data_IF_006409196679
#
_entry.id   IF_006409196679
#
_cell.length_a   1.000
_cell.length_b   1.000
_cell.length_c   1.000
_cell.angle_alpha   90.00
_cell.angle_beta   90.00
_cell.angle_gamma   90.00
#
_symmetry.space_group_name_H-M   'P 1'
#
loop_
_entity.id
_entity.type
_entity.pdbx_description
1 polymer ?
#
# COMPACT_ATOMS: atom_id res chain seq x y z
N UNK A 1 37.57 4.35 62.58
CA UNK A 1 37.81 3.76 61.57
C UNK A 1 36.28 4.66 60.83
N UNK A 2 36.55 5.30 60.49
CA UNK A 2 34.96 5.88 59.35
C UNK A 2 35.35 5.63 57.85
N UNK A 3 34.16 4.83 57.22
CA UNK A 3 34.41 4.28 56.07
C UNK A 3 33.29 5.31 55.94
N UNK A 4 34.12 6.49 54.23
CA UNK A 4 33.15 7.18 53.56
C UNK A 4 32.98 6.06 52.34
N UNK A 5 31.87 6.05 51.74
CA UNK A 5 31.49 5.35 50.86
C UNK A 5 31.15 6.47 49.73
N UNK A 6 32.02 6.66 49.07
CA UNK A 6 31.69 7.79 48.09
C UNK A 6 31.16 7.00 46.47
N UNK A 7 29.58 7.88 46.75
CA UNK A 7 28.62 7.11 45.51
C UNK A 7 28.71 7.73 44.23
N UNK A 8 29.39 7.32 42.96
CA UNK A 8 29.87 7.69 42.09
C UNK A 8 28.03 7.57 41.22
N UNK A 9 27.32 8.24 40.96
CA UNK A 9 26.56 8.52 40.10
C UNK A 9 26.79 8.90 38.74
N UNK A 10 27.47 7.27 38.58
CA UNK A 10 27.32 7.26 36.16
C UNK A 10 25.80 8.05 36.00
N UNK A 11 25.70 8.97 35.91
CA UNK A 11 24.92 9.51 34.74
C UNK A 11 24.81 9.81 33.42
N UNK A 12 24.09 7.88 32.97
CA UNK A 12 23.80 7.14 31.75
C UNK A 12 23.07 8.50 30.97
N UNK A 13 24.11 9.14 30.35
CA UNK A 13 23.65 10.33 29.06
C UNK A 13 22.77 9.34 27.95
N UNK A 14 21.56 9.17 28.30
CA UNK A 14 20.65 8.45 27.28
C UNK A 14 20.26 9.38 26.45
N UNK A 15 20.40 9.76 25.41
CA UNK A 15 19.70 9.96 23.71
C UNK A 15 19.34 11.30 23.41
N UNK A 16 20.62 12.66 22.90
CA UNK A 16 20.28 13.91 22.74
C UNK A 16 20.18 13.26 21.25
N UNK A 17 20.68 12.39 20.32
CA UNK A 17 20.86 11.95 19.16
C UNK A 17 19.36 11.39 18.18
N UNK A 18 18.53 10.93 19.81
CA UNK A 18 16.93 10.32 18.86
C UNK A 18 16.18 11.65 19.10
N UNK A 19 16.36 12.45 19.79
CA UNK A 19 14.88 13.81 19.77
C UNK A 19 15.72 14.43 18.56
N UNK A 20 16.46 14.40 18.62
CA UNK A 20 17.03 15.57 17.26
C UNK A 20 16.77 15.08 16.05
N UNK A 21 16.86 14.05 16.01
CA UNK A 21 16.25 12.99 14.62
C UNK A 21 14.83 13.11 14.40
N UNK A 22 14.44 12.84 15.45
CA UNK A 22 12.75 13.10 15.34
C UNK A 22 12.14 14.21 15.65
N UNK A 23 12.62 15.42 15.99
CA UNK A 23 12.55 16.95 15.42
C UNK A 23 12.77 16.85 14.07
N UNK A 24 14.52 16.36 13.57
CA UNK A 24 13.82 16.81 11.86
C UNK A 24 12.83 16.06 11.12
N UNK A 25 12.52 14.68 11.50
CA UNK A 25 11.79 13.36 10.97
C UNK A 25 10.27 14.38 10.75
N UNK A 26 9.95 15.38 11.86
CA UNK A 26 8.88 16.40 12.04
C UNK A 26 8.81 17.17 11.14
N UNK A 27 9.93 18.13 10.85
CA UNK A 27 9.97 19.27 9.65
C UNK A 27 9.64 18.02 8.40
N UNK A 28 10.54 17.12 8.42
CA UNK A 28 10.13 16.54 6.86
C UNK A 28 9.59 16.58 6.83
N UNK A 29 8.54 15.30 7.57
CA UNK A 29 6.28 15.61 7.67
C UNK A 29 5.39 16.61 7.50
N UNK A 30 5.87 17.41 8.08
CA UNK A 30 5.13 18.48 7.43
C UNK A 30 5.46 19.53 6.20
N UNK A 31 6.55 19.13 5.91
CA UNK A 31 7.11 19.40 4.38
C UNK A 31 6.45 18.61 3.36
N UNK A 32 6.21 17.61 3.73
CA UNK A 32 5.58 16.78 2.83
C UNK A 32 4.31 16.76 2.66
N UNK A 33 3.42 16.83 4.23
CA UNK A 33 2.33 16.95 4.51
C UNK A 33 1.47 18.56 3.26
N UNK A 34 2.59 19.52 3.43
CA UNK A 34 2.39 21.06 2.76
C UNK A 34 1.92 20.52 1.08
N UNK A 35 3.31 20.14 0.75
CA UNK A 35 3.38 19.91 -0.76
C UNK A 35 2.11 18.50 -1.02
N UNK A 36 2.35 17.64 -0.29
CA UNK A 36 1.00 16.44 -0.69
C UNK A 36 -0.47 16.89 -0.70
N UNK A 37 -0.79 18.01 -0.22
CA UNK A 37 -1.62 18.19 0.08
C UNK A 37 -2.56 19.07 -1.27
N UNK A 38 -1.13 19.83 -1.82
CA UNK A 38 -1.27 20.34 -3.16
C UNK A 38 -1.34 19.38 -4.21
N UNK A 39 -0.92 18.16 -4.44
CA UNK A 39 -0.88 17.48 -5.12
C UNK A 39 -2.57 16.71 -5.62
N UNK A 40 -3.22 16.85 -4.44
CA UNK A 40 -4.81 16.42 -4.79
C UNK A 40 -5.58 17.67 -4.78
N UNK A 41 -5.21 19.01 -4.16
CA UNK A 41 -6.25 20.22 -4.08
C UNK A 41 -5.98 20.87 -4.90
N UNK A 42 -4.91 20.89 -6.20
CA UNK A 42 -5.07 21.38 -7.26
C UNK A 42 -5.45 21.22 -9.01
N UNK A 43 -6.24 22.11 -9.26
CA UNK A 43 -7.65 22.11 -9.96
C UNK A 43 -6.74 21.55 -11.42
N UNK A 44 -5.67 22.45 -11.53
CA UNK A 44 -4.93 21.45 -12.79
C UNK A 44 -3.80 20.56 -12.68
N UNK A 45 -4.29 19.57 -13.90
CA UNK A 45 -3.37 18.46 -13.94
C UNK A 45 -1.94 18.39 -13.70
N UNK A 46 -1.48 19.16 -14.75
CA UNK A 46 -0.11 19.87 -15.13
C UNK A 46 0.60 20.11 -13.60
N UNK A 47 -0.62 21.31 -12.87
CA UNK A 47 0.60 21.54 -11.33
C UNK A 47 0.12 20.32 -10.12
N UNK A 48 -0.86 19.34 -10.26
CA UNK A 48 -0.98 18.42 -9.60
C UNK A 48 1.30 17.27 -9.73
N UNK A 49 1.10 17.33 -11.04
CA UNK A 49 2.30 16.39 -11.74
C UNK A 49 3.38 17.33 -11.20
N UNK A 50 2.82 18.72 -11.14
CA UNK A 50 4.45 19.30 -10.45
C UNK A 50 4.89 19.27 -9.17
N UNK A 51 3.50 19.34 -8.75
CA UNK A 51 3.56 19.14 -6.91
C UNK A 51 4.04 17.96 -6.74
N UNK A 52 3.41 17.08 -7.29
CA UNK A 52 4.01 15.71 -7.27
C UNK A 52 5.77 15.38 -6.95
N UNK A 53 6.19 16.31 -8.37
CA UNK A 53 7.61 15.97 -9.04
C UNK A 53 8.59 16.93 -7.69
N UNK A 54 8.05 17.72 -7.24
CA UNK A 54 8.80 18.41 -5.35
C UNK A 54 8.11 17.22 -4.69
N UNK A 55 7.04 16.62 -4.03
CA UNK A 55 7.49 15.62 -2.83
C UNK A 55 7.80 14.35 -3.27
N UNK A 56 8.07 13.86 -4.16
CA UNK A 56 9.10 12.66 -4.52
C UNK A 56 10.17 13.28 -4.17
N UNK A 57 10.80 14.54 -4.38
CA UNK A 57 12.15 14.96 -4.05
C UNK A 57 12.52 15.38 -2.76
N UNK A 58 11.48 15.50 -2.11
CA UNK A 58 11.16 16.14 -0.57
C UNK A 58 10.73 14.90 -0.02
N UNK A 59 10.44 13.92 -0.27
CA UNK A 59 10.36 12.15 0.57
C UNK A 59 11.62 11.43 -0.13
N UNK A 60 12.15 11.55 -0.90
CA UNK A 60 13.58 10.96 -1.42
C UNK A 60 14.87 11.63 -0.51
N UNK A 61 14.57 13.44 -0.18
CA UNK A 61 15.45 13.75 0.80
C UNK A 61 15.00 13.59 2.50
N UNK A 62 13.87 13.41 2.60
CA UNK A 62 13.50 12.92 4.43
C UNK A 62 14.13 11.71 4.36
N UNK A 63 14.30 10.54 3.21
CA UNK A 63 14.47 9.20 3.68
C UNK A 63 15.58 9.03 3.81
N UNK A 64 16.69 9.76 3.01
CA UNK A 64 18.40 9.95 3.37
C UNK A 64 18.76 10.26 5.37
N UNK A 65 17.90 10.63 5.52
CA UNK A 65 18.26 11.22 7.00
C UNK A 65 18.19 9.70 7.49
N UNK A 66 19.32 9.65 8.29
CA UNK A 66 19.83 8.24 9.39
C UNK A 66 18.65 7.75 10.08
N UNK A 67 18.33 6.70 10.05
CA UNK A 67 17.20 6.18 10.69
C UNK A 67 15.75 6.13 10.14
N UNK A 68 15.50 6.96 9.25
CA UNK A 68 14.09 7.85 8.37
C UNK A 68 13.51 6.24 8.43
N UNK A 69 13.80 4.87 8.09
CA UNK A 69 13.29 3.73 8.37
C UNK A 69 11.72 3.65 9.67
N UNK A 70 12.49 4.16 10.05
CA UNK A 70 12.05 3.54 11.57
C UNK A 70 10.58 4.83 11.92
N UNK A 71 10.64 5.92 11.41
CA UNK A 71 9.67 6.81 11.53
C UNK A 71 8.27 6.93 10.38
N UNK A 72 7.36 6.88 10.71
CA UNK A 72 6.27 6.42 10.11
C UNK A 72 5.60 6.85 9.57
N UNK A 73 5.90 8.74 9.49
CA UNK A 73 5.20 9.08 8.41
C UNK A 73 3.95 9.46 8.90
N UNK A 74 2.80 8.93 9.86
CA UNK A 74 1.32 9.23 9.92
C UNK A 74 0.57 10.24 9.52
N UNK A 75 0.83 11.33 9.48
CA UNK A 75 0.20 12.72 9.41
C UNK A 75 0.25 12.48 7.68
N UNK A 76 0.62 11.59 6.74
CA UNK A 76 1.15 11.49 5.19
C UNK A 76 -0.50 10.43 4.72
N UNK A 77 -1.93 10.96 5.19
CA UNK A 77 -2.95 9.82 4.98
C UNK A 77 -3.26 9.89 3.48
N UNK A 78 -3.01 10.95 2.78
CA UNK A 78 -2.82 10.84 1.09
C UNK A 78 -2.06 9.62 0.57
N UNK A 79 -1.11 9.33 1.22
CA UNK A 79 -0.10 8.11 0.31
C UNK A 79 -0.46 7.28 1.76
N UNK A 80 0.01 5.69 1.01
CA UNK A 80 0.05 4.60 2.27
C UNK A 80 1.78 4.31 2.04
N UNK A 81 1.92 4.29 3.23
CA UNK A 81 3.35 3.69 4.06
C UNK A 81 2.70 2.38 4.66
N UNK A 82 3.19 1.17 4.39
CA UNK A 82 3.37 -0.36 5.02
C UNK A 82 4.31 -1.25 5.06
N UNK A 83 4.38 -1.60 6.45
CA UNK A 83 5.49 -2.24 6.14
C UNK A 83 5.39 -3.30 6.26
N UNK A 84 6.82 -4.02 5.81
CA UNK A 84 6.59 -6.25 6.13
C UNK A 84 6.21 -6.47 7.35
N UNK A 85 5.88 -7.44 7.29
CA UNK A 85 5.75 -7.80 8.78
C UNK A 85 6.60 -8.33 9.34
N UNK A 86 7.79 -8.74 9.14
CA UNK A 86 9.53 -9.21 9.35
C UNK A 86 10.34 -7.63 9.31
N UNK A 87 9.64 -6.40 9.12
CA UNK A 87 10.48 -5.20 9.13
C UNK A 87 11.17 -5.33 8.17
N UNK A 88 11.55 -6.10 7.71
CA UNK A 88 12.83 -5.98 6.78
C UNK A 88 12.77 -5.20 5.73
N UNK A 89 11.53 -4.46 5.01
CA UNK A 89 11.06 -3.02 4.22
C UNK A 89 9.69 -2.52 4.39
N UNK A 90 9.67 -1.84 3.90
CA UNK A 90 8.30 -0.84 3.68
C UNK A 90 7.88 -0.33 2.40
N UNK A 91 6.79 -0.09 1.91
CA UNK A 91 6.37 0.07 0.90
C UNK A 91 5.70 1.69 0.55
N UNK A 92 6.19 2.58 0.04
CA UNK A 92 5.54 3.74 -0.55
C UNK A 92 4.87 3.87 -1.65
N UNK A 93 3.85 3.99 -1.65
CA UNK A 93 2.75 4.13 -2.43
C UNK A 93 1.65 5.05 -3.41
N UNK A 94 1.26 5.89 -3.77
CA UNK A 94 0.26 6.51 -3.88
C UNK A 94 -0.51 7.04 -5.45
N UNK A 95 -1.14 7.53 -5.95
CA UNK A 95 -1.50 7.85 -7.07
C UNK A 95 -1.71 9.32 -7.63
N UNK A 96 -1.98 9.91 -8.95
CA UNK A 96 -2.27 10.85 -8.96
C UNK A 96 -3.89 11.15 -10.12
N UNK A 97 -4.42 11.33 -9.95
CA UNK A 97 -6.04 11.84 -10.36
C UNK A 97 -5.48 12.44 -12.38
N UNK A 98 -5.94 11.59 -13.04
CA UNK A 98 -5.67 12.95 -14.61
C UNK A 98 -7.17 13.10 -14.83
N UNK A 99 -7.74 14.03 -15.75
CA UNK A 99 -8.93 15.03 -16.13
C UNK A 99 -9.79 13.60 -16.51
N UNK A 100 -8.87 13.06 -17.57
CA UNK A 100 -9.90 11.89 -18.01
C UNK A 100 -10.01 10.77 -17.35
N UNK A 101 -9.86 10.54 -16.00
CA UNK A 101 -10.46 9.56 -14.79
C UNK A 101 -9.42 8.78 -14.69
N UNK A 102 -8.60 8.47 -15.11
CA UNK A 102 -7.68 7.89 -15.19
C UNK A 102 -6.26 8.33 -14.15
N UNK A 103 -5.21 7.49 -13.93
CA UNK A 103 -4.62 7.75 -12.88
C UNK A 103 -2.71 7.29 -12.78
N UNK A 104 -1.80 8.22 -12.50
CA UNK A 104 -0.48 7.46 -12.49
C UNK A 104 -0.20 7.18 -11.38
N UNK A 105 0.75 6.34 -11.30
CA UNK A 105 1.22 5.02 -10.34
C UNK A 105 2.61 5.75 -9.94
N UNK A 106 3.05 6.23 -8.30
CA UNK A 106 4.14 6.31 -7.74
C UNK A 106 4.34 5.33 -6.84
N UNK A 107 5.80 5.03 -6.41
CA UNK A 107 5.76 3.92 -5.67
C UNK A 107 7.02 3.37 -5.40
N UNK A 108 8.34 3.56 -4.31
CA UNK A 108 9.32 2.72 -3.85
C UNK A 108 9.23 1.88 -2.59
N UNK A 109 10.25 0.63 -2.81
CA UNK A 109 10.44 -0.13 -1.58
C UNK A 109 11.29 0.65 -0.82
N UNK A 110 11.72 0.85 0.38
CA UNK A 110 12.32 1.21 1.33
C UNK A 110 12.95 0.26 1.94
N UNK A 111 14.44 -0.30 2.28
CA UNK A 111 15.01 -1.65 3.10
C UNK A 111 15.27 -0.67 4.22
N UNK A 112 15.28 -1.92 5.50
CA UNK A 112 15.85 -1.56 6.24
C UNK A 112 17.45 -1.97 6.26
N UNK A 113 18.16 -1.32 6.38
CA UNK A 113 19.66 -1.70 6.34
C UNK A 113 20.24 -1.04 7.45
N UNK A 114 21.66 -1.71 8.27
CA UNK A 114 22.49 -1.93 9.13
C UNK A 114 23.20 -0.02 9.08
N UNK A 115 23.12 0.49 9.93
CA UNK A 115 23.76 1.58 9.65
C UNK A 115 23.07 2.77 9.37
N UNK A 116 21.67 2.35 9.05
CA UNK A 116 20.83 3.40 8.59
C UNK A 116 20.79 4.12 7.38
N UNK A 117 21.81 4.09 6.29
CA UNK A 117 21.98 3.99 4.73
C UNK A 117 20.55 3.82 4.12
N UNK A 118 20.27 4.80 3.34
CA UNK A 118 19.50 4.94 2.58
C UNK A 118 19.69 4.02 1.19
N UNK A 119 18.71 2.63 1.12
CA UNK A 119 18.80 1.76 0.26
C UNK A 119 17.18 1.93 -0.44
N UNK A 120 16.59 1.98 -1.67
CA UNK A 120 15.62 2.08 -2.38
C UNK A 120 15.98 1.38 -3.53
N UNK A 121 14.38 0.29 -3.92
CA UNK A 121 14.21 0.37 -4.99
C UNK A 121 12.98 1.02 -5.65
N UNK A 122 13.07 1.70 -6.71
CA UNK A 122 11.81 2.65 -7.30
C UNK A 122 10.97 1.54 -7.94
N UNK A 123 9.76 2.28 -7.98
CA UNK A 123 8.64 1.34 -8.59
C UNK A 123 8.23 1.92 -10.21
N UNK A 124 8.88 1.76 -11.01
CA UNK A 124 8.18 2.77 -12.22
C UNK A 124 6.51 1.95 -12.98
N UNK A 125 6.09 2.88 -12.65
CA UNK A 125 4.07 2.34 -13.42
C UNK A 125 4.52 2.32 -14.76
N UNK A 126 4.49 1.15 -15.49
CA UNK A 126 4.45 0.82 -16.93
C UNK A 126 2.57 0.19 -17.08
N UNK A 127 1.88 0.20 -16.70
CA UNK A 127 0.62 -0.11 -16.45
C UNK A 127 0.37 -0.24 -17.99
N UNK A 128 0.08 0.87 -19.33
CA UNK A 128 0.10 0.92 -20.07
C UNK A 128 0.95 -0.05 -21.47
N UNK A 129 2.19 -0.67 -20.72
CA UNK A 129 3.09 -1.27 -21.47
C UNK A 129 3.01 -2.59 -21.08
N UNK A 130 2.20 -2.86 -20.08
CA UNK A 130 2.08 -4.34 -19.59
C UNK A 130 0.54 -5.22 -20.60
N UNK A 131 1.05 -6.27 -21.44
CA UNK A 131 0.03 -6.67 -22.15
C UNK A 131 -1.45 -7.11 -21.47
N UNK A 132 -0.22 -8.49 -20.75
CA UNK A 132 -1.12 -9.44 -20.07
C UNK A 132 -1.02 -9.19 -18.46
N UNK A 133 -1.27 -8.38 -17.86
CA UNK A 133 -1.52 -7.69 -16.61
C UNK A 133 -2.12 -8.93 -14.99
N UNK A 134 -2.75 -9.85 -15.87
CA UNK A 134 -2.89 -11.19 -14.76
C UNK A 134 -1.67 -12.33 -15.24
N UNK A 135 -0.68 -11.85 -16.19
CA UNK A 135 -0.24 -13.34 -16.59
C UNK A 135 1.46 -13.36 -16.54
N UNK A 136 1.56 -11.93 -17.12
CA UNK A 136 3.08 -11.03 -16.58
C UNK A 136 3.11 -11.05 -15.93
N UNK A 137 4.88 -11.51 -15.13
CA UNK A 137 5.17 -11.18 -14.27
C UNK A 137 6.47 -10.07 -14.88
N UNK A 138 6.25 -9.13 -13.91
CA UNK A 138 6.96 -8.03 -14.06
C UNK A 138 8.14 -7.69 -13.22
N UNK A 139 8.75 -6.59 -13.10
CA UNK A 139 9.80 -6.25 -12.34
C UNK A 139 9.16 -5.04 -11.61
N UNK A 140 10.20 -4.10 -10.54
CA UNK A 140 10.27 -2.86 -10.43
C UNK A 140 10.54 -1.64 -11.31
N UNK A 141 10.89 -1.93 -12.46
CA UNK A 141 10.67 -1.28 -14.00
C UNK A 141 9.83 -1.53 -14.71
N UNK A 142 8.65 -2.53 -14.64
CA UNK A 142 7.81 -2.46 -15.49
C UNK A 142 6.53 -2.81 -14.35
N UNK A 143 6.38 -1.96 -13.28
CA UNK A 143 5.59 -2.03 -12.22
C UNK A 143 4.04 -1.86 -12.60
N UNK A 144 2.68 -2.32 -12.20
CA UNK A 144 1.59 -2.45 -12.87
C UNK A 144 1.06 -1.09 -12.01
N UNK A 145 1.31 -0.76 -11.11
CA UNK A 145 0.88 0.15 -10.51
C UNK A 145 -0.04 0.20 -9.77
N UNK A 146 -0.54 0.53 -8.38
CA UNK A 146 -1.39 0.38 -7.17
C UNK A 146 -1.02 1.06 -6.34
N UNK A 147 -1.91 1.77 -5.32
CA UNK A 147 -1.41 1.81 -3.73
C UNK A 147 -2.25 0.97 -2.74
N UNK A 148 -1.09 0.38 -2.18
CA UNK A 148 -0.78 -0.74 -1.56
C UNK A 148 -1.58 -0.61 0.10
N UNK A 149 -2.28 -1.07 0.59
CA UNK A 149 -3.06 -0.99 2.25
C UNK A 149 -2.33 -2.23 2.90
N UNK A 150 -2.52 -3.46 2.54
CA UNK A 150 -2.17 -4.39 3.02
C UNK A 150 -0.51 -5.14 2.53
N UNK A 151 -0.16 -5.68 3.77
CA UNK A 151 1.09 -7.19 3.18
C UNK A 151 1.20 -8.16 4.44
N UNK A 152 0.88 -9.11 3.21
CA UNK A 152 0.45 -10.69 4.07
C UNK A 152 1.90 -11.26 3.61
N UNK A 153 3.00 -11.89 4.21
CA UNK A 153 3.90 -13.45 4.09
C UNK A 153 3.33 -14.48 3.74
N UNK A 154 3.94 -14.81 2.62
CA UNK A 154 2.97 -16.26 2.35
C UNK A 154 4.70 -17.03 1.97
N UNK A 155 5.95 -16.37 1.78
CA UNK A 155 6.98 -17.50 2.32
C UNK A 155 7.89 -16.23 2.53
N UNK A 156 9.20 -17.16 2.91
CA UNK A 156 10.16 -16.04 2.87
C UNK A 156 10.60 -14.88 2.93
N UNK A 157 10.15 -15.07 1.46
CA UNK A 157 10.87 -13.78 0.53
C UNK A 157 9.43 -12.84 -0.20
N UNK A 158 8.58 -13.78 -0.04
CA UNK A 158 7.21 -13.48 -0.81
C UNK A 158 6.19 -13.20 0.10
N UNK A 159 5.15 -11.72 -0.82
CA UNK A 159 4.45 -11.59 0.19
C UNK A 159 2.96 -11.17 -0.69
N UNK A 160 1.74 -11.56 -0.15
CA UNK A 160 0.35 -10.32 -1.16
C UNK A 160 0.48 -9.34 -0.85
N UNK A 161 0.59 -8.39 -1.89
CA UNK A 161 0.13 -7.02 -1.44
C UNK A 161 -1.32 -6.65 -1.89
N UNK A 162 -2.25 -6.37 -1.14
CA UNK A 162 -3.43 -5.76 -1.09
C UNK A 162 -3.79 -4.23 -1.74
N UNK A 163 -4.08 -4.24 -3.16
CA UNK A 163 -4.11 -2.86 -3.79
C UNK A 163 -5.13 -2.11 -4.16
N UNK A 164 -5.01 -1.27 -3.82
CA UNK A 164 -6.29 0.10 -4.44
C UNK A 164 -6.08 0.49 -5.92
N UNK A 165 -6.54 0.37 -7.19
CA UNK A 165 -6.68 0.88 -8.40
C UNK A 165 -7.49 1.52 -9.66
N UNK A 166 -7.47 2.58 -8.83
CA UNK A 166 -8.45 3.45 -9.84
C UNK A 166 -7.74 3.77 -11.25
N UNK A 167 -8.88 3.18 -12.18
CA UNK A 167 -8.50 2.72 -13.41
C UNK A 167 -9.36 3.91 -14.75
N UNK A 168 -10.26 4.11 -14.58
CA UNK A 168 -10.94 4.94 -15.56
C UNK A 168 -12.26 5.63 -14.60
N UNK A 169 -12.24 6.27 -15.73
CA UNK A 169 -13.99 7.49 -14.89
C UNK A 169 -15.39 6.23 -14.85
N UNK A 170 -15.24 5.27 -15.40
CA UNK A 170 -16.38 4.52 -14.95
C UNK A 170 -16.01 3.34 -14.05
N UNK A 171 -15.06 2.56 -13.85
CA UNK A 171 -14.73 1.56 -12.83
C UNK A 171 -13.40 1.53 -12.66
N UNK A 172 -13.23 1.09 -11.72
CA UNK A 172 -12.15 0.84 -10.70
C UNK A 172 -11.63 -0.61 -10.18
N UNK A 173 -10.18 -0.79 -9.92
CA UNK A 173 -9.90 -2.31 -9.55
C UNK A 173 -9.43 -2.45 -7.74
N UNK A 174 -9.36 -3.58 -8.07
CA UNK A 174 -8.37 -4.20 -6.48
C UNK A 174 -7.67 -5.36 -7.26
N UNK A 175 -6.41 -4.92 -6.34
CA UNK A 175 -5.49 -5.73 -7.06
C UNK A 175 -4.67 -7.14 -5.56
N UNK A 176 -5.12 -7.95 -6.21
CA UNK A 176 -3.47 -9.46 -5.30
C UNK A 176 -2.81 -9.46 -6.05
N UNK A 177 -1.29 -8.64 -5.64
CA UNK A 177 -0.33 -8.50 -6.25
C UNK A 177 0.79 -9.46 -5.46
N UNK A 178 1.52 -10.47 -5.80
CA UNK A 178 2.73 -11.29 -5.36
C UNK A 178 3.97 -10.82 -5.56
N UNK A 179 4.36 -9.55 -4.23
CA UNK A 179 5.74 -9.29 -4.30
C UNK A 179 6.67 -10.28 -3.64
N UNK A 180 7.79 -10.25 -4.99
CA UNK A 180 8.92 -11.04 -4.35
C UNK A 180 10.31 -10.04 -4.31
N UNK A 181 11.15 -10.10 -2.67
CA UNK A 181 11.88 -9.62 -2.35
C UNK A 181 13.11 -10.66 -2.04
N UNK A 182 14.03 -10.26 -3.10
CA UNK A 182 15.47 -11.44 -3.02
C UNK A 182 16.13 -10.63 -1.62
N UNK A 183 17.03 -11.49 -1.33
CA UNK A 183 17.95 -10.91 -0.03
C UNK A 183 19.04 -9.69 -0.36
N UNK A 184 19.67 -9.78 -2.13
CA UNK A 184 20.31 -8.79 -2.39
C UNK A 184 19.32 -7.53 -2.96
N UNK A 185 17.94 -7.39 -2.71
CA UNK A 185 16.78 -6.39 -2.87
C UNK A 185 16.30 -6.52 -4.36
N UNK A 186 16.55 -7.33 -5.46
CA UNK A 186 15.88 -7.09 -6.67
C UNK A 186 14.26 -7.72 -6.59
N UNK A 187 13.36 -6.99 -6.98
CA UNK A 187 11.97 -7.32 -7.14
C UNK A 187 11.43 -7.55 -8.12
N UNK A 188 10.73 -8.56 -7.81
CA UNK A 188 9.45 -8.90 -8.93
C UNK A 188 8.29 -9.10 -8.34
N UNK A 189 7.24 -8.78 -9.30
CA UNK A 189 6.02 -8.67 -9.36
C UNK A 189 4.87 -9.34 -9.89
N UNK A 190 4.73 -10.29 -9.43
CA UNK A 190 3.39 -11.67 -9.96
C UNK A 190 4.15 -13.18 -9.58
N UNK A 191 3.30 -13.72 -9.32
CA UNK A 191 3.79 -15.50 -9.23
C UNK A 191 2.65 -16.56 -9.30
N UNK A 192 2.85 -17.44 -9.60
CA UNK A 192 2.13 -18.52 -10.06
C UNK A 192 1.44 -19.49 -8.85
N UNK A 193 0.70 -18.48 -7.83
CA UNK A 193 0.52 -19.26 -6.50
C UNK A 193 -1.05 -19.58 -6.46
N UNK A 194 -1.85 -18.95 -6.91
CA UNK A 194 -3.22 -19.10 -7.52
C UNK A 194 -3.82 -20.89 -7.49
N UNK A 195 -5.19 -21.45 -6.78
CA UNK A 195 -4.81 -22.33 -7.19
C UNK A 195 -5.81 -22.48 -7.82
N UNK A 196 -6.91 -21.33 -8.28
CA UNK A 196 -8.42 -21.51 -9.51
C UNK A 196 -7.70 -21.30 -10.65
N UNK A 197 -6.34 -20.76 -11.09
CA UNK A 197 -5.74 -20.68 -12.50
C UNK A 197 -4.59 -20.58 -12.45
N UNK A 198 -3.86 -21.72 -12.94
CA UNK A 198 -2.31 -22.17 -12.52
C UNK A 198 -1.23 -20.35 -13.62
N UNK A 199 -2.24 -19.90 -14.48
CA UNK A 199 -1.45 -19.18 -15.53
C UNK A 199 -1.54 -17.61 -14.68
N UNK A 200 -2.65 -17.35 -13.97
CA UNK A 200 -2.58 -16.24 -13.05
C UNK A 200 -1.44 -16.05 -12.21
N UNK A 201 -1.27 -14.93 -12.20
CA UNK A 201 0.64 -14.52 -11.49
C UNK A 201 -0.38 -13.52 -10.41
N UNK A 202 -1.35 -12.55 -10.72
CA UNK A 202 -1.61 -11.02 -10.58
C UNK A 202 -3.32 -11.56 -10.48
N UNK A 203 -4.38 -11.40 -9.63
CA UNK A 203 -5.63 -11.10 -9.25
C UNK A 203 -6.21 -9.88 -9.75
N UNK A 204 -6.84 -9.35 -10.26
CA UNK A 204 -7.16 -8.12 -10.51
C UNK A 204 -9.10 -8.64 -10.69
N UNK A 205 -9.69 -7.43 -9.72
CA UNK A 205 -11.20 -7.34 -9.47
C UNK A 205 -11.16 -6.26 -10.43
N UNK A 206 -12.37 -5.89 -11.35
CA UNK A 206 -12.83 -4.85 -12.16
C UNK A 206 -14.28 -4.43 -11.72
N UNK A 207 -14.53 -3.60 -11.29
CA UNK A 207 -15.91 -2.92 -11.04
C UNK A 207 -16.29 -1.68 -10.98
N UNK A 208 -17.47 -0.87 -10.66
CA UNK A 208 -18.21 -0.18 -10.67
C UNK A 208 -17.89 0.69 -9.99
N UNK A 209 -17.11 1.76 -9.96
CA UNK A 209 -16.81 3.39 -9.00
C UNK A 209 -17.78 3.76 -8.36
N UNK A 210 -19.11 3.53 -8.23
CA UNK A 210 -19.99 3.37 -7.20
C UNK A 210 -20.34 2.54 -6.47
N UNK A 211 -19.36 1.41 -6.87
CA UNK A 211 -19.56 0.16 -4.86
C UNK A 211 -18.31 0.18 -4.98
N UNK A 212 -18.57 -0.43 -3.18
CA UNK A 212 -17.26 -0.96 -2.11
C UNK A 212 -17.10 -2.22 -2.66
N UNK A 213 -16.06 -2.74 -2.66
CA UNK A 213 -15.67 -3.92 -2.87
C UNK A 213 -14.83 -4.52 -1.39
N UNK A 214 -15.20 -5.46 -0.69
CA UNK A 214 -14.04 -6.05 0.41
C UNK A 214 -13.23 -6.77 0.27
N UNK A 215 -12.09 -6.58 0.52
CA UNK A 215 -11.05 -7.27 0.34
C UNK A 215 -9.87 -7.16 1.26
N UNK A 216 -9.86 -8.09 1.94
CA UNK A 216 -8.79 -7.61 2.99
C UNK A 216 -8.34 -9.49 4.00
N UNK A 217 -7.35 -9.37 4.70
CA UNK A 217 -6.95 -10.50 5.23
C UNK A 217 -7.32 -10.39 6.11
N UNK A 218 -8.32 -12.10 6.97
CA UNK A 218 -8.34 -12.65 7.74
C UNK A 218 -7.54 -13.39 8.34
N UNK A 219 -7.06 -12.84 9.85
CA UNK A 219 -5.96 -13.60 10.53
C UNK A 219 -6.17 -14.88 11.40
N UNK A 220 -7.81 -15.02 11.42
CA UNK A 220 -8.31 -15.93 12.07
C UNK A 220 -8.45 -17.30 11.22
N UNK A 221 -8.73 -16.46 10.09
CA UNK A 221 -9.18 -17.98 8.77
C UNK A 221 -8.17 -18.22 7.92
N UNK A 222 -6.82 -17.32 8.45
CA UNK A 222 -5.33 -17.21 7.34
C UNK A 222 -5.85 -17.10 6.09
N UNK A 223 -6.67 -16.29 5.45
CA UNK A 223 -7.21 -16.27 4.41
C UNK A 223 -7.30 -14.55 3.85
N UNK A 224 -7.48 -14.45 2.55
CA UNK A 224 -7.24 -13.40 2.22
C UNK A 224 -8.97 -13.69 1.59
N UNK A 225 -9.79 -12.76 2.27
CA UNK A 225 -11.14 -12.50 2.09
C UNK A 225 -11.60 -11.51 1.20
N UNK A 226 -12.69 -11.53 -0.04
CA UNK A 226 -13.25 -10.53 -0.62
C UNK A 226 -14.28 -11.03 -1.38
N UNK A 227 -15.35 -9.76 -2.14
CA UNK A 227 -16.96 -10.21 -2.49
C UNK A 227 -16.45 -10.51 -4.24
N UNK A 228 -17.31 -11.66 -3.82
CA UNK A 228 -17.94 -12.08 -5.22
C UNK A 228 -18.55 -11.34 -6.05
N UNK A 229 -17.30 -10.54 -7.32
CA UNK A 229 -18.03 -9.68 -8.11
C UNK A 229 -18.49 -10.38 -9.21
N UNK A 230 -19.80 -9.83 -9.78
CA UNK A 230 -20.52 -9.87 -11.03
C UNK A 230 -21.23 -9.05 -11.30
N UNK A 231 -21.61 -9.42 -12.79
CA UNK A 231 -22.58 -8.25 -13.41
C UNK A 231 -23.96 -8.36 -13.05
N UNK A 232 -24.36 -7.19 -12.68
CA UNK A 232 -25.54 -6.46 -12.62
C UNK A 232 -26.78 -7.64 -13.30
N UNK A 233 -26.43 -7.86 -14.50
CA UNK A 233 -27.49 -9.16 -15.57
C UNK A 233 -26.20 -9.37 -17.08
N UNK A 234 -26.77 -10.68 -16.97
CA UNK A 234 -26.06 -11.43 -18.23
C UNK A 234 -25.28 -10.42 -19.40
N UNK A 235 -26.43 -9.56 -20.05
CA UNK A 235 -25.90 -8.82 -21.04
C UNK A 235 -25.06 -8.15 -20.64
N UNK A 236 -24.77 -7.57 -19.06
CA UNK A 236 -23.01 -6.61 -19.00
C UNK A 236 -21.98 -7.16 -18.99
N UNK A 237 -22.30 -8.73 -19.09
CA UNK A 237 -20.72 -9.54 -19.57
C UNK A 237 -19.76 -8.66 -20.18
N UNK A 238 -18.44 -8.34 -19.55
CA UNK A 238 -17.39 -7.09 -20.16
C UNK A 238 -17.39 -6.15 -19.86
N UNK A 239 -18.22 -5.66 -19.43
CA UNK A 239 -18.66 -4.02 -19.05
C UNK A 239 -18.67 -3.61 -17.18
N UNK A 240 -16.88 -3.51 -17.41
CA UNK A 240 -17.08 -3.61 -15.61
C UNK A 240 -17.84 -2.70 -14.95
N UNK A 241 -18.44 -1.46 -15.17
CA UNK A 241 -19.34 -0.29 -15.20
C UNK A 241 -20.39 -1.13 -14.48
N UNK A 242 -20.95 -1.94 -14.98
CA UNK A 242 -21.77 -2.71 -14.44
C UNK A 242 -21.57 -3.95 -13.80
N UNK A 243 -20.52 -4.45 -13.07
CA UNK A 243 -20.06 -4.96 -11.70
C UNK A 243 -20.08 -4.41 -10.87
N UNK A 244 -20.15 -5.31 -9.77
CA UNK A 244 -20.55 -4.88 -7.99
C UNK A 244 -20.76 -6.54 -7.60
N UNK A 245 -20.46 -6.18 -5.91
CA UNK A 245 -20.51 -7.36 -5.08
C UNK A 245 -22.07 -8.46 -5.01
N UNK A 246 -22.08 -9.29 -4.87
CA UNK A 246 -23.61 -10.63 -5.16
C UNK A 246 -24.00 -10.44 -3.24
N UNK A 247 -22.90 -9.90 -2.43
CA UNK A 247 -23.00 -10.37 -1.08
C UNK A 247 -22.58 -11.64 -0.68
N UNK A 248 -21.89 -12.83 -1.70
CA UNK A 248 -21.12 -13.79 -0.99
C UNK A 248 -19.65 -13.50 -1.40
N UNK A 249 -18.97 -14.18 -0.14
CA UNK A 249 -17.45 -14.10 -0.47
C UNK A 249 -16.82 -15.32 -0.84
N UNK A 250 -16.07 -15.29 -1.13
CA UNK A 250 -14.90 -15.59 -1.69
C UNK A 250 -13.70 -15.64 -0.83
N UNK A 251 -12.90 -16.85 -1.03
CA UNK A 251 -10.88 -16.36 -0.45
C UNK A 251 -9.95 -17.00 -0.87
N UNK A 252 -8.86 -16.92 -0.47
CA UNK A 252 -7.60 -17.74 -0.65
C UNK A 252 -7.08 -17.90 0.86
N UNK A 253 -7.22 -19.18 0.95
CA UNK A 253 -6.50 -19.53 2.32
C UNK A 253 -4.99 -20.05 1.84
N UNK A 254 -4.30 -19.35 2.53
CA UNK A 254 -2.63 -18.91 2.22
C UNK A 254 -2.17 -20.80 3.56
N UNK A 255 -1.37 -21.00 2.28
CA UNK A 255 -1.32 -22.31 2.67
C UNK A 255 0.64 -22.91 1.56
N UNK A 256 1.12 -23.04 2.45
CA UNK A 256 2.59 -23.48 1.93
C UNK A 256 3.04 -22.83 0.59
N UNK A 257 2.72 -21.28 1.03
CA UNK A 257 3.37 -20.29 -0.08
C UNK A 257 2.36 -20.13 -1.35
N UNK A 258 1.02 -20.58 -0.85
CA UNK A 258 0.20 -20.89 -2.20
C UNK A 258 -0.92 -20.10 -1.49
N UNK A 259 -2.05 -19.64 -2.88
CA UNK A 259 -3.05 -19.01 -2.29
C UNK A 259 -4.28 -20.03 -2.90
N UNK A 260 -5.10 -20.54 -1.97
CA UNK A 260 -6.31 -21.73 -1.93
C UNK A 260 -7.34 -21.23 -2.32
N UNK A 261 -8.03 -21.63 -3.64
CA UNK A 261 -9.27 -20.84 -3.62
C UNK A 261 -9.99 -21.38 -2.91
N UNK A 262 -11.47 -20.92 -2.34
CA UNK A 262 -12.49 -21.25 -1.99
C UNK A 262 -13.64 -20.52 -1.95
N UNK A 263 -14.99 -20.42 -2.33
CA UNK A 263 -16.23 -20.01 -2.77
C UNK A 263 -17.09 -20.30 -1.89
N UNK A 264 -17.84 -19.58 -1.28
CA UNK A 264 -19.19 -18.73 -0.46
C UNK A 264 -18.49 -19.43 0.50
N UNK A 265 -17.49 -18.49 1.26
CA UNK A 265 -16.56 -18.54 3.05
C UNK A 265 -17.60 -17.75 3.76
N UNK A 266 -17.86 -18.00 4.76
CA UNK A 266 -18.96 -17.91 5.93
C UNK A 266 -17.72 -16.40 6.65
N UNK A 267 -18.09 -15.24 6.28
CA UNK A 267 -16.74 -14.22 6.87
C UNK A 267 -18.32 -13.84 8.49
N UNK A 268 -17.67 -14.10 9.56
CA UNK A 268 -18.19 -13.47 10.57
C UNK A 268 -17.83 -12.08 11.30
N UNK A 269 -18.22 -10.66 10.68
CA UNK A 269 -17.97 -9.67 10.57
C UNK A 269 -17.17 -9.67 11.76
N UNK A 270 -15.79 -9.46 11.96
CA UNK A 270 -15.43 -8.43 13.52
C UNK A 270 -15.44 -6.86 13.13
N UNK A 271 -16.05 -6.41 13.74
CA UNK A 271 -16.44 -4.82 13.66
C UNK A 271 -14.79 -4.21 13.57
N UNK A 272 -14.65 -3.83 11.82
CA UNK A 272 -13.15 -3.28 12.09
C UNK A 272 -13.69 -1.46 11.43
N UNK A 273 -13.10 -1.18 12.90
CA UNK A 273 -13.23 0.70 13.25
C UNK A 273 -12.15 1.23 12.20
N UNK A 274 -11.66 0.87 11.13
CA UNK A 274 -10.70 1.56 10.19
C UNK A 274 -11.42 1.45 8.56
N UNK A 275 -12.79 1.41 8.58
CA UNK A 275 -13.30 2.07 7.29
C UNK A 275 -12.97 3.35 6.51
N UNK A 276 -12.16 4.35 7.63
CA UNK A 276 -11.92 5.48 7.71
C UNK A 276 -10.59 5.86 7.06
N UNK A 277 -9.46 4.97 6.70
CA UNK A 277 -8.73 5.21 5.75
C UNK A 277 -8.69 5.22 4.24
N UNK A 278 -9.21 4.97 3.74
CA UNK A 278 -9.85 5.42 2.55
C UNK A 278 -10.57 6.54 1.81
N UNK A 279 -9.73 7.49 1.86
CA UNK A 279 -10.13 9.00 1.36
C UNK A 279 -9.85 9.09 -0.21
N UNK A 280 -11.60 8.74 -1.00
CA UNK A 280 -11.84 8.38 -2.41
C UNK A 280 -11.39 10.06 -2.91
N UNK A 281 -10.53 10.89 -3.56
CA UNK A 281 -10.71 12.38 -3.54
C UNK A 281 -12.01 13.28 -4.25
N UNK A 282 -12.46 11.81 -4.87
CA UNK A 282 -14.04 12.51 -5.63
C UNK A 282 -15.18 12.80 -4.86
N UNK A 283 -14.95 11.59 -3.16
CA UNK A 283 -16.18 12.04 -2.20
C UNK A 283 -15.80 13.23 -1.68
N UNK A 284 -17.40 13.91 -1.48
CA UNK A 284 -17.27 14.70 0.07
C UNK A 284 -16.91 14.22 1.34
N UNK A 285 -15.85 15.35 1.71
CA UNK A 285 -15.50 14.82 3.39
C UNK A 285 -16.69 14.18 4.07
N UNK A 286 -17.23 12.98 4.25
CA UNK A 286 -17.84 12.88 5.62
C UNK A 286 -18.08 13.44 6.80
N UNK A 287 -19.26 14.21 7.32
CA UNK A 287 -18.88 15.26 8.74
C UNK A 287 -19.01 14.15 9.77
N UNK A 288 -17.71 13.49 10.52
CA UNK A 288 -17.72 13.01 11.39
C UNK A 288 -18.20 13.76 12.77
N UNK A 289 -19.54 13.03 12.78
CA UNK A 289 -20.17 13.22 14.49
C UNK A 289 -19.44 13.28 15.60
N UNK A 290 -18.63 14.59 16.10
CA UNK A 290 -18.31 14.57 17.36
C UNK A 290 -19.07 13.93 17.97
N UNK A 291 -19.09 12.54 18.57
CA UNK A 291 -19.82 12.11 20.09
C UNK A 291 -18.65 12.52 20.97
N UNK A 292 -19.03 12.97 22.18
CA UNK A 292 -18.11 13.61 23.28
C UNK A 292 -17.38 12.23 24.02
#
# INVERSE_FOLDING_TARGET
>A
MKYYVLLIVCAIGVGTGTAQNIQKMNIWQDSLLHVGRQMFQSEGEAERIERNFVFVKTLVSALKEPNSYFYAFDKLDMISVISAPDNSFRIFSWNIPLQDGSYLYYGSIQYKVAGGKLKLTPLLDKTFEIQNPTQDITSNNTWYGAQYYDIIPISKHQFVLLGWKGHHAEYTNKVIEILHVSPTGEVTLGAPVFSDDPKMVRKIFSYTKNATMYLQFDKKLNSIVFDHIVPVAPQHEGNFKYYGPDLTHDGYEIKDGRLIFKKNIEVHNAESGKENLYIDPLQPPKKLKSGL
#
